data_IF_496722485683
#
_entry.id   IF_496722485683
#
_cell.length_a   1.000
_cell.length_b   1.000
_cell.length_c   1.000
_cell.angle_alpha   90.00
_cell.angle_beta   90.00
_cell.angle_gamma   90.00
#
_symmetry.space_group_name_H-M   'P 1'
#
loop_
_entity.id
_entity.type
_entity.pdbx_description
1 polymer ?
#
# COMPACT_ATOMS: atom_id res chain seq x y z
N UNK A 1 -16.23 5.27 -7.78
CA UNK A 1 -15.97 5.96 -7.11
C UNK A 1 -14.27 5.77 -6.70
N UNK A 2 -13.29 6.81 -6.17
CA UNK A 2 -12.22 6.59 -6.41
C UNK A 2 -11.87 6.25 -4.54
N UNK A 3 -11.36 5.29 -4.08
CA UNK A 3 -10.51 5.22 -2.94
C UNK A 3 -9.58 5.47 -2.23
N UNK A 4 -8.57 6.96 -1.62
CA UNK A 4 -7.51 7.56 -1.80
C UNK A 4 -6.83 6.66 -0.33
N UNK A 5 -5.07 6.35 -0.80
CA UNK A 5 -4.43 5.66 0.13
C UNK A 5 -3.55 7.12 0.52
N UNK A 6 -3.51 7.21 1.41
CA UNK A 6 -2.20 8.16 2.41
C UNK A 6 -0.84 6.80 3.07
N UNK A 7 -0.19 6.77 2.33
CA UNK A 7 1.22 6.69 2.85
C UNK A 7 2.37 7.47 3.07
N UNK A 8 1.94 8.17 3.58
CA UNK A 8 3.15 9.55 4.46
C UNK A 8 3.50 9.07 5.48
N UNK A 9 3.20 7.98 6.57
CA UNK A 9 3.31 7.65 7.75
C UNK A 9 3.95 6.21 7.56
N UNK A 10 4.02 5.30 6.69
CA UNK A 10 4.68 4.21 5.85
C UNK A 10 6.09 4.60 5.18
N UNK A 11 5.37 4.68 3.46
CA UNK A 11 6.56 4.78 2.86
C UNK A 11 7.46 6.12 3.38
N UNK A 12 6.73 6.81 3.33
CA UNK A 12 7.29 8.37 3.38
C UNK A 12 8.70 8.16 5.13
N UNK A 13 8.04 6.63 5.73
CA UNK A 13 9.22 7.10 6.90
C UNK A 13 10.69 6.88 6.04
N UNK A 14 10.60 6.30 5.18
CA UNK A 14 12.08 6.43 4.18
C UNK A 14 12.60 7.62 4.11
N UNK A 15 12.17 8.62 3.75
CA UNK A 15 12.36 10.12 3.55
C UNK A 15 13.46 10.61 4.85
N UNK A 16 12.66 10.01 5.95
CA UNK A 16 12.70 10.38 7.42
C UNK A 16 14.08 9.58 8.32
N UNK A 17 14.44 8.37 7.19
CA UNK A 17 15.03 7.32 7.75
C UNK A 17 14.66 6.77 9.19
N UNK A 18 13.17 6.07 9.00
CA UNK A 18 12.14 5.83 10.43
C UNK A 18 12.31 6.87 11.36
N UNK A 19 12.73 7.51 11.39
CA UNK A 19 12.44 8.56 12.27
C UNK A 19 12.01 9.20 12.93
N UNK A 20 9.96 9.37 12.85
CA UNK A 20 8.97 10.17 12.86
C UNK A 20 8.84 9.93 14.62
N UNK A 21 8.24 10.70 15.29
CA UNK A 21 8.05 10.70 16.83
C UNK A 21 6.41 10.14 17.33
N UNK A 22 6.29 10.05 18.13
CA UNK A 22 4.59 9.44 18.19
C UNK A 22 3.50 10.44 18.39
N UNK A 23 4.36 11.58 18.70
CA UNK A 23 3.77 12.81 18.35
C UNK A 23 3.42 12.92 16.79
N UNK A 24 4.37 13.41 16.44
CA UNK A 24 4.53 13.53 14.98
C UNK A 24 3.51 12.18 13.71
N UNK A 25 3.65 11.53 14.34
CA UNK A 25 2.80 9.87 13.91
C UNK A 25 0.91 10.55 13.76
N UNK A 26 0.93 11.05 15.35
CA UNK A 26 -0.48 11.19 15.73
C UNK A 26 -0.64 12.60 15.03
N UNK A 27 0.04 13.50 15.06
CA UNK A 27 -0.65 14.99 14.53
C UNK A 27 -0.68 14.65 12.41
N UNK A 28 0.15 13.78 12.60
CA UNK A 28 -0.21 13.93 10.51
C UNK A 28 -1.39 13.38 10.16
N UNK A 29 -1.55 11.87 11.00
CA UNK A 29 -2.43 10.86 11.05
C UNK A 29 -4.10 11.57 11.36
N UNK A 30 -3.70 12.41 12.44
CA UNK A 30 -4.94 13.64 12.98
C UNK A 30 -5.44 14.33 11.89
N UNK A 31 -4.15 14.88 11.28
CA UNK A 31 -4.90 16.13 9.93
C UNK A 31 -5.15 15.39 8.81
N UNK A 32 -4.38 14.03 8.59
CA UNK A 32 -5.38 13.42 7.62
C UNK A 32 -7.01 13.19 7.03
N UNK A 33 -7.30 12.42 8.47
CA UNK A 33 -8.54 12.28 9.04
C UNK A 33 -9.32 13.61 8.66
N UNK A 34 -8.99 14.63 9.67
CA UNK A 34 -10.08 15.85 9.15
C UNK A 34 -10.01 16.14 7.96
N UNK A 35 -8.72 16.08 6.84
CA UNK A 35 -9.27 16.33 6.03
C UNK A 35 -9.88 15.23 5.00
N UNK A 36 -10.67 14.46 5.77
CA UNK A 36 -11.31 13.31 5.10
C UNK A 36 -10.94 12.27 3.98
N UNK A 37 -9.01 11.53 4.93
CA UNK A 37 -8.77 10.71 3.71
C UNK A 37 -9.27 9.26 4.46
N UNK A 38 -9.77 8.53 3.66
CA UNK A 38 -10.23 7.07 3.69
C UNK A 38 -9.46 6.30 4.78
N UNK A 39 -8.45 6.11 4.27
CA UNK A 39 -7.40 5.01 4.34
C UNK A 39 -6.12 6.06 4.36
N UNK A 40 -5.18 5.45 5.65
CA UNK A 40 -3.82 5.58 6.32
C UNK A 40 -2.99 4.54 6.27
N UNK A 41 -1.95 4.40 5.91
CA UNK A 41 -0.78 3.56 6.57
C UNK A 41 0.23 3.65 7.13
N UNK A 42 0.52 2.94 8.38
CA UNK A 42 1.23 3.16 9.58
C UNK A 42 2.00 1.90 9.93
N UNK A 43 2.89 1.83 9.55
CA UNK A 43 4.20 0.87 9.68
C UNK A 43 5.13 1.50 9.90
N UNK A 44 6.61 0.56 9.99
CA UNK A 44 8.02 0.82 9.24
C UNK A 44 8.02 0.86 7.82
N UNK A 45 8.79 1.43 7.37
CA UNK A 45 8.83 1.74 5.64
C UNK A 45 8.56 0.59 4.97
N UNK A 46 9.13 -0.44 5.39
CA UNK A 46 9.55 -2.12 4.91
C UNK A 46 8.16 -2.42 5.23
N UNK A 47 7.29 -2.21 6.12
CA UNK A 47 6.10 -2.66 6.68
C UNK A 47 6.44 -3.55 7.74
N UNK A 48 5.26 -4.30 8.49
CA UNK A 48 5.13 -4.86 9.87
C UNK A 48 6.82 -5.77 10.39
N UNK A 49 7.04 -5.89 11.01
CA UNK A 49 8.30 -6.01 11.32
C UNK A 49 9.23 -5.70 10.86
N UNK A 50 9.97 -4.68 9.85
CA UNK A 50 11.04 -4.36 9.48
C UNK A 50 12.40 -3.54 9.76
N UNK A 51 12.01 -3.37 11.12
CA UNK A 51 12.91 -2.76 12.34
C UNK A 51 14.13 -3.80 12.31
N UNK A 52 15.08 -3.60 11.49
CA UNK A 52 15.86 -4.45 11.40
C UNK A 52 17.29 -3.58 11.18
N UNK A 53 18.86 -4.14 10.94
CA UNK A 53 20.26 -4.04 10.60
C UNK A 53 20.06 -3.49 9.64
N UNK A 54 19.17 -4.64 8.45
CA UNK A 54 19.18 -4.16 6.68
C UNK A 54 18.42 -3.23 6.13
N UNK A 55 17.37 -2.75 6.87
CA UNK A 55 15.59 -1.63 6.70
C UNK A 55 16.31 -0.46 7.34
N UNK A 56 16.79 -0.20 8.97
CA UNK A 56 16.96 0.59 9.29
C UNK A 56 16.25 0.30 10.73
N UNK A 57 15.73 0.80 11.86
CA UNK A 57 15.21 1.00 13.14
C UNK A 57 14.67 2.27 13.59
N UNK A 58 13.45 1.89 13.90
CA UNK A 58 11.99 3.21 13.27
C UNK A 58 12.52 4.12 15.16
N UNK A 59 12.04 5.14 15.26
CA UNK A 59 11.78 5.82 16.89
C UNK A 59 11.27 4.93 17.70
N UNK A 60 9.98 4.24 16.92
CA UNK A 60 9.25 3.35 17.90
C UNK A 60 8.60 2.37 17.29
N UNK A 61 7.86 1.19 17.48
CA UNK A 61 7.60 0.05 17.35
C UNK A 61 6.17 0.16 16.57
N UNK A 62 6.19 -0.64 15.78
CA UNK A 62 5.00 -0.76 15.20
C UNK A 62 3.79 -1.25 15.70
N UNK A 63 4.07 -1.95 16.88
CA UNK A 63 2.43 -2.02 17.81
C UNK A 63 2.60 -0.53 18.87
N UNK A 64 3.78 0.41 18.97
CA UNK A 64 3.79 1.92 19.73
C UNK A 64 2.87 2.80 18.74
N UNK A 65 3.28 2.82 17.64
CA UNK A 65 2.68 3.18 16.24
C UNK A 65 1.13 3.22 15.93
N UNK A 66 1.00 2.12 15.55
CA UNK A 66 -0.78 1.88 15.70
C UNK A 66 -1.78 2.15 17.17
N UNK A 67 -0.76 1.34 18.88
CA UNK A 67 -1.84 2.05 19.58
C UNK A 67 -2.09 3.32 19.92
N UNK A 68 -1.00 4.37 19.20
CA UNK A 68 -1.23 5.30 19.31
C UNK A 68 -2.02 6.33 18.67
N UNK A 69 -1.90 5.76 17.43
CA UNK A 69 -2.54 6.35 15.94
C UNK A 69 -4.52 5.12 16.04
N UNK A 70 -4.99 4.66 16.47
CA UNK A 70 -5.91 4.25 15.94
C UNK A 70 -6.48 4.97 16.94
N UNK A 71 -6.69 4.60 17.99
CA UNK A 71 -7.62 5.49 18.70
C UNK A 71 -8.04 7.02 18.65
N UNK A 72 -7.21 7.54 17.88
CA UNK A 72 -7.48 8.54 17.39
C UNK A 72 -8.44 9.14 16.41
N UNK A 73 -8.04 7.85 15.51
CA UNK A 73 -9.22 8.05 14.03
C UNK A 73 -10.36 8.16 14.31
N UNK A 74 -11.25 9.01 13.52
CA UNK A 74 -12.27 9.20 13.56
C UNK A 74 -13.37 8.87 12.30
N UNK A 75 -12.63 8.96 11.36
CA UNK A 75 -13.64 8.70 9.86
C UNK A 75 -12.40 7.57 9.30
N UNK A 76 -11.08 7.67 9.05
CA UNK A 76 -9.52 7.28 8.80
C UNK A 76 -10.06 5.56 8.69
N UNK A 77 -9.66 4.55 8.18
CA UNK A 77 -9.57 3.16 8.26
C UNK A 77 -7.62 3.35 8.29
N UNK A 78 -7.42 2.65 9.33
CA UNK A 78 -5.87 2.32 9.40
C UNK A 78 -5.44 1.27 8.77
N UNK A 79 -4.51 1.17 7.69
CA UNK A 79 -4.18 0.05 7.31
C UNK A 79 -2.31 -0.22 7.51
N UNK A 80 -2.10 -1.37 7.10
CA UNK A 80 -0.63 -1.72 6.94
C UNK A 80 -0.09 -2.46 6.23
N UNK A 81 1.09 -2.05 6.07
CA UNK A 81 1.97 -3.04 4.87
C UNK A 81 2.42 -4.10 5.96
N UNK A 82 2.56 -5.49 4.77
CA UNK A 82 3.41 -6.81 5.58
C UNK A 82 4.12 -7.16 4.01
N UNK A 83 5.12 -7.66 4.60
CA UNK A 83 6.24 -8.16 3.34
C UNK A 83 6.64 -9.46 3.88
N UNK A 84 6.01 -11.11 3.45
CA UNK A 84 6.44 -12.30 3.34
C UNK A 84 7.93 -12.18 3.64
N UNK A 85 8.65 -12.75 4.90
CA UNK A 85 9.72 -12.58 5.14
C UNK A 85 10.27 -11.63 5.82
N UNK A 86 9.69 -10.32 5.68
CA UNK A 86 10.03 -10.01 6.96
C UNK A 86 9.33 -9.66 7.69
N UNK A 87 8.06 -9.72 7.87
CA UNK A 87 7.03 -9.97 8.91
C UNK A 87 6.85 -11.28 9.02
N UNK A 88 5.89 -11.70 10.07
CA UNK A 88 5.59 -13.06 10.45
C UNK A 88 3.88 -12.63 10.63
N UNK A 89 2.69 -13.75 10.54
CA UNK A 89 1.87 -14.27 10.79
C UNK A 89 1.62 -13.76 12.34
N UNK A 90 2.54 -13.61 13.10
CA UNK A 90 2.09 -12.54 14.24
C UNK A 90 2.18 -11.70 14.42
N UNK A 91 3.05 -10.64 13.66
CA UNK A 91 2.72 -9.07 13.35
C UNK A 91 1.39 -8.80 12.55
N UNK A 92 0.67 -9.45 12.05
CA UNK A 92 -0.25 -9.40 11.28
C UNK A 92 -1.83 -10.05 12.72
N UNK A 93 -1.88 -10.64 13.15
CA UNK A 93 -2.12 -10.81 14.27
C UNK A 93 -2.30 -9.65 15.54
N UNK A 94 -0.62 -8.90 15.83
CA UNK A 94 -0.61 -8.01 16.73
C UNK A 94 -1.26 -6.47 15.79
N UNK A 95 -1.48 -6.45 14.34
CA UNK A 95 -2.14 -5.00 13.97
C UNK A 95 -3.63 -5.26 14.12
N UNK A 96 -3.77 -6.54 13.45
CA UNK A 96 -5.47 -6.58 14.01
C UNK A 96 -6.06 -6.44 15.63
N UNK A 97 -5.34 -6.70 16.43
CA UNK A 97 -5.51 -6.69 17.67
C UNK A 97 -5.42 -5.18 17.68
N UNK A 98 -4.36 -4.22 17.54
CA UNK A 98 -4.99 -2.83 17.74
C UNK A 98 -5.35 -2.04 16.59
N UNK A 99 -6.55 -2.93 15.95
CA UNK A 99 -7.56 -2.22 15.15
C UNK A 99 -6.92 -1.68 13.95
N UNK A 100 -5.87 -2.26 13.07
CA UNK A 100 -5.61 -2.01 11.99
C UNK A 100 -6.83 -2.70 10.77
N UNK A 101 -8.01 -2.14 9.90
CA UNK A 101 -8.92 -2.84 9.78
C UNK A 101 -8.04 -3.49 7.87
N UNK A 102 -6.71 -2.89 7.24
CA UNK A 102 -6.56 -3.11 6.13
C UNK A 102 -5.31 -3.92 6.19
N UNK A 103 -5.19 -4.98 5.74
CA UNK A 103 -3.74 -5.78 5.55
C UNK A 103 -3.54 -5.47 3.99
N UNK A 104 -2.34 -5.34 3.74
CA UNK A 104 -1.29 -5.21 2.46
C UNK A 104 -0.38 -5.98 2.42
N UNK A 105 -0.61 -7.10 1.61
CA UNK A 105 0.71 -8.30 1.70
C UNK A 105 1.04 -8.57 0.26
N UNK A 106 2.14 -7.46 0.57
CA UNK A 106 3.27 -7.46 -0.79
C UNK A 106 4.45 -8.70 -1.21
N UNK A 107 4.44 -8.62 -2.23
CA UNK A 107 5.24 -9.72 -2.80
C UNK A 107 5.90 -8.63 -4.09
N UNK A 108 7.20 -9.70 -5.07
CA UNK A 108 7.22 -9.32 -6.23
C UNK A 108 6.15 -9.79 -7.00
N UNK A 109 6.58 -9.09 -8.02
CA UNK A 109 5.08 -9.22 -9.22
C UNK A 109 5.74 -10.94 -10.11
N UNK A 110 6.57 -11.76 -9.90
CA UNK A 110 7.00 -13.10 -9.89
C UNK A 110 6.44 -13.94 -8.93
N UNK A 111 6.26 -13.49 -7.83
CA UNK A 111 6.69 -14.24 -6.52
C UNK A 111 4.94 -14.43 -5.43
N UNK A 112 3.93 -14.16 -6.36
CA UNK A 112 2.48 -13.92 -5.47
C UNK A 112 1.86 -15.79 -4.78
N UNK A 113 3.05 -16.17 -5.00
CA UNK A 113 2.71 -17.91 -4.37
C UNK A 113 3.27 -17.85 -3.03
N UNK A 114 3.95 -17.06 -3.10
CA UNK A 114 4.61 -16.98 -1.28
C UNK A 114 3.55 -16.27 -0.23
N UNK A 115 2.35 -15.81 -0.90
CA UNK A 115 1.54 -14.73 -0.09
C UNK A 115 0.15 -15.22 0.25
N UNK A 116 0.26 -16.62 -0.02
CA UNK A 116 -1.52 -17.47 0.42
C UNK A 116 -1.34 -17.53 1.68
N UNK A 117 -0.60 -17.88 2.52
CA UNK A 117 -0.92 -17.61 4.38
C UNK A 117 -1.09 -16.69 4.60
N UNK A 118 -0.31 -15.57 4.28
CA UNK A 118 -0.29 -14.24 4.68
C UNK A 118 -1.98 -14.00 4.23
N UNK A 119 -2.60 -13.87 2.95
CA UNK A 119 -3.94 -13.25 2.61
C UNK A 119 -4.77 -14.30 3.31
N UNK A 120 -4.76 -15.48 3.51
CA UNK A 120 -5.62 -16.42 4.38
C UNK A 120 -5.75 -15.17 5.79
N UNK A 121 -4.68 -15.68 6.20
CA UNK A 121 -4.65 -15.02 7.88
C UNK A 121 -5.22 -13.52 7.73
N UNK A 122 -5.42 -13.04 6.62
CA UNK A 122 -6.06 -11.28 6.75
C UNK A 122 -7.47 -11.43 7.05
N UNK A 123 -7.78 -12.41 6.03
CA UNK A 123 -9.22 -13.28 5.53
C UNK A 123 -9.86 -13.42 6.78
N UNK A 124 -8.58 -14.31 7.48
CA UNK A 124 -9.57 -15.04 8.59
C UNK A 124 -9.67 -14.21 10.08
N UNK A 125 -8.76 -13.07 9.88
CA UNK A 125 -9.27 -12.13 10.76
C UNK A 125 -10.37 -11.22 10.45
N UNK A 126 -10.58 -11.19 9.35
CA UNK A 126 -12.15 -10.81 8.38
C UNK A 126 -11.09 -8.86 8.33
N UNK A 127 -9.81 -8.90 8.06
CA UNK A 127 -9.23 -7.71 7.68
C UNK A 127 -9.77 -7.11 5.99
N UNK A 128 -9.69 -6.11 5.56
CA UNK A 128 -9.48 -5.92 4.27
C UNK A 128 -8.25 -5.93 3.53
N UNK A 129 -8.31 -7.16 3.14
CA UNK A 129 -7.24 -7.96 2.10
C UNK A 129 -6.73 -7.67 1.33
N UNK A 130 -5.56 -6.93 0.98
CA UNK A 130 -5.46 -6.23 -0.38
C UNK A 130 -3.50 -7.00 -0.66
N UNK A 131 -4.15 -7.50 -2.08
CA UNK A 131 -2.72 -8.27 -3.13
C UNK A 131 -1.71 -7.24 -3.32
N UNK A 132 -0.66 -7.02 -3.36
CA UNK A 132 0.21 -6.05 -3.42
C UNK A 132 1.60 -6.36 -4.48
N UNK A 133 1.45 -6.40 -5.72
CA UNK A 133 2.03 -6.30 -6.74
C UNK A 133 3.14 -5.34 -6.72
N UNK A 134 4.55 -5.52 -6.47
CA UNK A 134 5.38 -4.95 -6.49
C UNK A 134 6.19 -4.99 -8.12
N UNK A 135 7.35 -3.82 -8.26
CA UNK A 135 7.71 -3.97 -9.93
C UNK A 135 7.55 -4.50 -10.84
N UNK A 136 6.01 -4.24 -10.54
CA UNK A 136 5.01 -4.62 -12.36
C UNK A 136 5.81 -3.98 -13.32
N UNK A 137 6.52 -3.29 -13.80
CA UNK A 137 7.13 -2.67 -15.03
C UNK A 137 8.54 -3.75 -15.38
N UNK A 138 8.44 -4.97 -14.62
CA UNK A 138 9.72 -6.25 -14.60
C UNK A 138 9.02 -7.27 -15.32
N UNK A 139 7.11 -7.45 -15.98
CA UNK A 139 6.60 -8.65 -16.48
C UNK A 139 5.58 -7.37 -17.15
N UNK A 140 5.57 -8.50 -18.37
CA UNK A 140 3.96 -8.12 -19.48
C UNK A 140 2.54 -8.18 -18.55
N UNK A 141 1.51 -7.80 -19.58
CA UNK A 141 0.48 -7.94 -18.48
C UNK A 141 -0.30 -9.14 -18.14
N UNK A 142 0.17 -10.12 -19.18
CA UNK A 142 -0.06 -11.66 -19.15
C UNK A 142 -0.03 -12.11 -17.69
N UNK A 143 1.92 -12.11 -17.93
CA UNK A 143 2.26 -12.91 -16.57
C UNK A 143 2.15 -11.92 -15.10
N UNK A 144 1.48 -10.62 -15.33
CA UNK A 144 1.35 -9.65 -14.07
C UNK A 144 -0.33 -10.30 -13.76
N UNK A 145 -0.85 -10.70 -14.51
CA UNK A 145 -2.65 -11.12 -14.32
C UNK A 145 -2.80 -12.52 -13.44
N UNK A 146 -1.65 -12.92 -14.04
CA UNK A 146 -1.91 -14.50 -13.50
C UNK A 146 -0.65 -14.62 -12.06
N UNK A 147 0.02 -13.74 -11.96
CA UNK A 147 0.06 -13.72 -10.13
C UNK A 147 -1.10 -12.96 -9.77
N UNK A 148 -1.81 -11.65 -10.31
CA UNK A 148 -3.02 -11.54 -9.50
C UNK A 148 -3.68 -12.04 -9.38
N UNK A 149 -4.28 -13.47 -10.24
CA UNK A 149 -5.42 -14.03 -10.12
C UNK A 149 -4.93 -15.39 -8.98
N UNK A 150 -3.51 -15.66 -8.96
CA UNK A 150 -3.24 -16.07 -7.79
C UNK A 150 -3.32 -15.55 -6.21
N UNK A 151 -3.03 -14.47 -6.05
CA UNK A 151 -3.91 -13.37 -4.97
C UNK A 151 -5.33 -13.70 -4.62
N UNK A 152 -5.71 -13.22 -5.97
CA UNK A 152 -7.34 -12.99 -5.90
C UNK A 152 -7.83 -14.64 -5.35
N UNK A 153 -7.06 -15.88 -5.86
CA UNK A 153 -7.95 -17.07 -5.50
C UNK A 153 -7.44 -17.41 -4.40
N UNK A 154 -5.91 -16.64 -3.31
CA UNK A 154 -6.15 -16.82 -1.99
C UNK A 154 -6.78 -15.95 -1.46
N UNK A 155 -7.94 -15.07 -1.93
CA UNK A 155 -8.81 -14.19 -1.77
C UNK A 155 -8.92 -12.69 -1.36
N UNK A 156 -7.27 -12.32 -1.91
CA UNK A 156 -7.64 -11.14 -1.60
C UNK A 156 -8.51 -10.14 -2.05
N UNK A 157 -9.03 -9.00 -1.95
CA UNK A 157 -10.88 -8.43 -2.03
C UNK A 157 -10.37 -7.32 -3.24
N UNK A 158 -8.64 -7.00 -3.40
CA UNK A 158 -7.94 -5.36 -4.19
C UNK A 158 -6.60 -5.99 -4.06
N UNK A 159 -6.36 -5.99 -5.42
CA UNK A 159 -4.75 -6.34 -6.34
C UNK A 159 -4.51 -4.75 -6.68
N UNK A 160 -3.04 -4.89 -6.12
CA UNK A 160 -2.51 -3.59 -6.46
C UNK A 160 -1.74 -3.61 -7.77
N UNK A 161 -1.56 -2.70 -8.41
CA UNK A 161 -0.10 -2.69 -9.66
C UNK A 161 0.76 -1.69 -9.06
N UNK A 162 1.98 -2.05 -8.53
CA UNK A 162 2.97 -0.99 -8.22
C UNK A 162 4.18 -0.80 -8.97
N UNK A 163 4.01 0.30 -9.46
CA UNK A 163 5.63 1.01 -10.23
C UNK A 163 6.53 1.07 -9.08
N UNK A 164 6.96 0.20 -8.24
CA UNK A 164 8.02 0.27 -7.18
C UNK A 164 9.47 1.55 -7.82
N UNK A 165 9.45 1.22 -9.20
CA UNK A 165 10.34 1.73 -9.74
C UNK A 165 10.63 3.27 -10.66
N UNK A 166 9.16 3.70 -10.63
CA UNK A 166 8.65 5.25 -11.16
C UNK A 166 9.10 4.59 -12.44
N UNK A 167 8.90 3.71 -13.08
CA UNK A 167 9.66 4.19 -14.57
C UNK A 167 8.31 3.83 -15.44
N UNK A 168 7.35 3.37 -15.28
CA UNK A 168 6.03 3.27 -16.16
C UNK A 168 5.25 4.32 -16.46
N UNK A 169 5.68 4.05 -17.77
CA UNK A 169 4.26 5.26 -18.58
C UNK A 169 2.77 5.20 -18.84
N UNK A 170 2.21 6.41 -18.64
CA UNK A 170 0.52 5.79 -18.48
C UNK A 170 0.16 5.22 -19.44
N UNK A 171 0.81 4.73 -20.51
CA UNK A 171 0.07 3.92 -21.63
C UNK A 171 0.43 2.37 -21.06
N UNK A 172 1.74 2.31 -20.47
CA UNK A 172 1.92 1.38 -19.90
C UNK A 172 0.96 0.65 -18.45
N UNK A 173 0.56 1.83 -18.01
CA UNK A 173 -0.69 1.86 -16.75
C UNK A 173 -1.61 1.24 -17.18
N UNK A 174 -2.10 1.76 -18.11
CA UNK A 174 -3.37 2.06 -18.89
C UNK A 174 -3.49 0.46 -19.26
N UNK A 175 -2.62 -0.41 -19.82
CA UNK A 175 -2.19 -1.81 -20.30
C UNK A 175 -2.82 -2.85 -19.03
N UNK A 176 -2.05 -2.64 -18.53
CA UNK A 176 -1.93 -3.47 -17.20
C UNK A 176 -3.37 -3.34 -16.04
N UNK A 177 -3.45 -2.17 -16.00
CA UNK A 177 -5.03 -1.69 -15.36
C UNK A 177 -6.13 -2.60 -16.16
N UNK A 178 -6.38 -2.21 -17.62
CA UNK A 178 -6.73 -2.59 -17.92
C UNK A 178 -7.04 -4.26 -18.35
N UNK A 179 -6.27 -4.88 -18.35
CA UNK A 179 -5.80 -6.44 -18.58
C UNK A 179 -6.33 -6.88 -17.06
N UNK A 180 -5.94 -6.35 -16.14
CA UNK A 180 -6.56 -6.90 -14.49
C UNK A 180 -8.26 -6.26 -14.26
N UNK A 181 -8.38 -5.40 -15.02
CA UNK A 181 -10.12 -5.47 -15.03
C UNK A 181 -10.62 -6.18 -15.84
N UNK A 182 -10.12 -6.75 -16.86
CA UNK A 182 -10.61 -7.42 -18.00
C UNK A 182 -10.78 -9.03 -17.10
N UNK A 183 -9.89 -9.40 -16.61
CA UNK A 183 -9.14 -11.03 -15.92
C UNK A 183 -9.70 -10.96 -14.13
N UNK A 184 -9.99 -10.15 -13.31
CA UNK A 184 -10.21 -9.95 -12.38
C UNK A 184 -11.78 -10.19 -12.02
N UNK A 185 -12.01 -11.06 -10.96
CA UNK A 185 -13.65 -10.79 -10.48
C UNK A 185 -14.02 -9.29 -10.85
N UNK A 186 -15.42 -9.03 -10.90
CA UNK A 186 -16.04 -7.79 -10.60
C UNK A 186 -16.21 -7.14 -9.65
N UNK A 187 -15.97 -7.59 -8.88
CA UNK A 187 -16.39 -7.42 -6.96
C UNK A 187 -14.44 -7.18 -6.18
N UNK A 188 -13.54 -7.60 -7.52
CA UNK A 188 -11.99 -7.25 -6.74
C UNK A 188 -11.56 -5.80 -7.13
N UNK A 189 -11.79 -5.10 -6.77
CA UNK A 189 -11.00 -3.86 -6.34
C UNK A 189 -9.31 -3.88 -7.36
N UNK A 190 -9.02 -2.87 -7.71
CA UNK A 190 -7.98 -2.39 -8.10
C UNK A 190 -7.05 -1.26 -7.62
N UNK A 191 -6.46 -1.62 -7.34
CA UNK A 191 -5.27 -0.44 -6.71
C UNK A 191 -4.15 0.03 -7.78
N UNK A 192 -3.74 1.15 -7.80
CA UNK A 192 -2.43 1.54 -8.07
C UNK A 192 -1.48 2.65 -7.45
N UNK A 193 -0.39 2.11 -7.16
CA UNK A 193 0.70 2.62 -6.73
C UNK A 193 2.16 2.96 -7.72
N UNK A 194 2.43 4.25 -7.26
CA UNK A 194 3.31 4.96 -8.50
C UNK A 194 4.34 5.71 -7.58
N UNK A 195 5.20 5.55 -7.58
CA UNK A 195 6.71 5.92 -7.31
C UNK A 195 6.70 6.92 -8.52
N UNK A 196 7.51 8.35 -8.28
CA UNK A 196 7.63 9.82 -9.16
C UNK A 196 8.80 10.13 -9.61
N UNK A 197 9.47 8.79 -9.72
CA UNK A 197 10.77 8.91 -10.32
C UNK A 197 10.90 9.18 -11.85
N UNK A 198 10.01 9.40 -12.99
CA UNK A 198 10.07 9.84 -14.19
C UNK A 198 9.03 11.17 -13.70
N UNK A 199 9.05 11.13 -13.22
CA UNK A 199 8.20 12.78 -12.26
C UNK A 199 6.41 12.38 -13.11
N UNK A 200 5.95 11.60 -13.46
CA UNK A 200 4.31 10.29 -14.08
C UNK A 200 3.80 10.09 -12.88
N UNK A 201 4.22 10.12 -11.56
CA UNK A 201 3.25 9.43 -10.91
C UNK A 201 2.16 10.09 -10.54
N UNK A 202 1.51 11.51 -10.89
CA UNK A 202 0.39 12.20 -11.25
C UNK A 202 -0.64 11.27 -12.40
N UNK A 203 0.08 11.50 -13.43
CA UNK A 203 0.25 11.40 -14.79
C UNK A 203 -0.23 9.72 -14.80
N UNK A 204 0.73 8.97 -14.17
CA UNK A 204 0.41 7.26 -14.11
C UNK A 204 -1.12 7.19 -13.23
N UNK A 205 -1.59 7.70 -11.81
CA UNK A 205 -2.50 7.52 -11.40
C UNK A 205 -3.66 7.88 -11.88
N UNK A 206 -3.61 9.07 -12.58
CA UNK A 206 -4.90 9.48 -13.78
C UNK A 206 -4.99 8.32 -14.90
N UNK A 207 -4.17 8.12 -15.50
CA UNK A 207 -4.09 6.76 -16.00
C UNK A 207 -4.66 5.52 -15.71
N UNK A 208 -4.53 5.18 -14.61
CA UNK A 208 -5.11 3.96 -13.62
C UNK A 208 -6.61 4.43 -13.28
N UNK A 209 -6.53 5.57 -13.18
CA UNK A 209 -8.14 5.90 -12.57
C UNK A 209 -9.19 5.47 -13.90
N UNK A 210 -8.62 5.87 -15.35
CA UNK A 210 -9.23 5.94 -16.27
C UNK A 210 -9.28 4.13 -16.93
N UNK A 211 -8.50 3.83 -16.55
CA UNK A 211 -8.87 2.66 -17.16
C UNK A 211 -9.33 1.40 -15.74
N UNK A 212 -9.61 2.25 -15.01
CA UNK A 212 -10.57 1.32 -13.89
C UNK A 212 -10.25 1.10 -12.63
N UNK A 213 -9.23 1.28 -12.11
CA UNK A 213 -8.21 1.70 -10.72
C UNK A 213 -9.56 2.14 -10.14
N UNK A 214 -9.80 1.66 -8.37
CA UNK A 214 -10.69 2.60 -7.75
C UNK A 214 -9.98 2.84 -6.11
N UNK A 215 -8.72 2.00 -6.30
CA UNK A 215 -7.79 2.52 -5.17
C UNK A 215 -6.81 3.16 -5.51
N UNK A 216 -6.00 4.45 -5.26
CA UNK A 216 -5.17 5.41 -5.39
C UNK A 216 -3.82 5.65 -4.42
N UNK A 217 -3.10 5.05 -4.34
CA UNK A 217 -1.95 5.75 -3.45
C UNK A 217 -1.29 7.03 -3.64
N UNK A 218 -0.89 7.57 -2.46
CA UNK A 218 0.09 8.63 -3.00
C UNK A 218 0.30 9.07 -0.81
N UNK A 219 1.18 10.54 -1.18
CA UNK A 219 1.55 10.43 -0.26
C UNK A 219 1.40 12.52 0.20
N UNK A 220 1.77 13.27 0.92
CA UNK A 220 1.54 14.39 1.56
C UNK A 220 2.78 15.05 0.66
N UNK A 221 3.00 15.50 -0.24
CA UNK A 221 4.09 16.33 -0.79
C UNK A 221 4.89 15.03 -1.15
N UNK A 222 4.47 14.28 -1.60
CA UNK A 222 5.52 12.98 -2.53
C UNK A 222 5.76 12.91 -1.66
N UNK A 223 6.08 12.40 -0.35
CA UNK A 223 6.90 11.89 0.40
C UNK A 223 7.01 10.35 0.39
N UNK A 224 8.09 9.50 0.53
CA UNK A 224 8.33 8.24 0.02
C UNK A 224 10.13 7.32 -0.27
N UNK A 225 9.87 6.49 -0.03
CA UNK A 225 11.34 5.86 -0.41
C UNK A 225 11.54 6.21 -2.29
N UNK A 226 13.11 6.22 -2.16
CA UNK A 226 13.12 6.90 -3.30
C UNK A 226 13.40 8.32 -3.79
N UNK A 227 12.53 8.25 -5.02
CA UNK A 227 12.16 9.62 -5.68
C UNK A 227 10.88 10.00 -4.98
N UNK A 228 10.50 9.59 -4.42
CA UNK A 228 9.10 9.55 -3.22
C UNK A 228 7.78 9.09 -4.07
N UNK A 229 6.65 9.46 -3.55
CA UNK A 229 5.19 8.97 -4.73
C UNK A 229 4.26 9.96 -5.06
N UNK A 230 3.36 9.45 -5.97
CA UNK A 230 2.70 10.59 -6.33
C UNK A 230 2.07 11.51 -5.11
N UNK A 231 2.70 12.67 -5.32
CA UNK A 231 1.97 13.83 -4.47
C UNK A 231 0.19 13.87 -4.17
N UNK A 232 -0.08 13.62 -3.34
CA UNK A 232 -1.48 13.63 -3.01
C UNK A 232 -2.23 14.94 -3.46
N UNK A 233 -1.90 16.04 -2.83
CA UNK A 233 -2.44 17.11 -2.70
C UNK A 233 -2.41 18.11 -4.27
N UNK A 234 -1.80 17.46 -5.50
CA UNK A 234 -1.51 17.55 -6.91
C UNK A 234 -2.57 16.65 -7.12
N UNK A 235 -2.67 15.46 -7.11
CA UNK A 235 -3.69 14.64 -7.82
C UNK A 235 -4.96 14.58 -6.98
N UNK A 236 -5.24 15.41 -6.03
CA UNK A 236 -6.63 15.39 -5.60
C UNK A 236 -7.25 16.89 -6.64
N UNK A 237 -5.90 17.99 -7.11
CA UNK A 237 -6.75 19.03 -6.96
C UNK A 237 -7.38 19.21 -8.41
#
# INVERSE_FOLDING_TARGET
KVTWHDLSLRDGMHARRHQISIDEMVSVASGLDEAGMPLIEVTHGDGLGGASVNYGFPAHSDEEYLAAVVPKMKQAKISVLHVPGIGTLDHIRMADDHGASTIRIATHCTEADISEQHICMGRDLSMDTVGFLMMAHMVDEQQFLTQALLMESYGANCIYCTDSAGYMLPDEVTQKISTLRAGLQAETEIGFHGHHNLAMGVANSLAAIEAGANRIDGSVAGLGAGAGNTPLEVLCA
#
